data_IF_207120782924
#
_entry.id   IF_207120782924
#
_cell.length_a   1.000
_cell.length_b   1.000
_cell.length_c   1.000
_cell.angle_alpha   90.00
_cell.angle_beta   90.00
_cell.angle_gamma   90.00
#
_symmetry.space_group_name_H-M   'P 1'
#
loop_
_entity.id
_entity.type
_entity.pdbx_description
1 polymer ?
#
# COMPACT_ATOMS: atom_id res chain seq x y z
N UNK A 1 -16.25 -13.54 -8.43
CA UNK A 1 -17.40 -12.72 -8.65
C UNK A 1 -17.48 -11.16 -7.53
N UNK A 2 -16.47 -11.24 -6.90
CA UNK A 2 -15.28 -9.60 -6.36
C UNK A 2 -16.28 -9.32 -5.24
N UNK A 3 -17.22 -10.59 -4.85
CA UNK A 3 -17.53 -10.06 -3.52
C UNK A 3 -16.87 -10.34 -2.26
N UNK A 4 -16.90 -9.39 -1.13
CA UNK A 4 -16.53 -10.08 0.03
C UNK A 4 -16.44 -11.31 0.36
N UNK A 5 -15.66 -12.25 0.80
CA UNK A 5 -15.59 -13.20 1.25
C UNK A 5 -15.64 -12.94 2.81
N UNK A 6 -14.94 -11.47 3.35
CA UNK A 6 -14.69 -11.44 4.55
C UNK A 6 -14.17 -10.07 4.82
N UNK A 7 -15.16 -9.24 5.65
CA UNK A 7 -14.86 -8.11 6.32
C UNK A 7 -13.74 -7.15 6.01
N UNK A 8 -13.68 -5.85 5.83
CA UNK A 8 -12.00 -5.70 5.15
C UNK A 8 -11.60 -5.35 6.94
N UNK A 9 -10.11 -5.47 6.74
CA UNK A 9 -9.32 -5.73 8.12
C UNK A 9 -8.44 -4.35 8.12
N UNK A 10 -8.50 -3.60 9.33
CA UNK A 10 -8.12 -2.55 9.32
C UNK A 10 -6.39 -2.44 9.79
N UNK A 11 -5.98 -1.86 9.29
CA UNK A 11 -4.46 -1.66 9.24
C UNK A 11 -4.12 -1.51 10.72
N UNK A 12 -4.80 -1.12 11.35
CA UNK A 12 -4.71 -1.09 13.38
C UNK A 12 -4.91 -2.28 13.85
N UNK A 13 -5.80 -3.48 12.97
CA UNK A 13 -6.34 -4.72 13.43
C UNK A 13 -4.82 -5.35 14.05
N UNK A 14 -4.90 -5.72 15.71
CA UNK A 14 -3.46 -6.58 16.34
C UNK A 14 -3.74 -7.80 15.32
N UNK A 15 -4.16 -8.30 14.67
CA UNK A 15 -4.38 -9.84 13.77
C UNK A 15 -3.62 -9.72 12.48
N UNK A 16 -3.35 -8.44 12.59
CA UNK A 16 -2.01 -8.10 11.34
C UNK A 16 -0.90 -7.85 11.90
N UNK A 17 -0.52 -8.49 13.16
CA UNK A 17 1.04 -8.25 13.89
C UNK A 17 1.61 -10.08 13.46
N UNK A 18 0.45 -10.67 13.01
CA UNK A 18 0.96 -11.82 12.59
C UNK A 18 0.43 -12.17 10.83
N UNK A 19 1.33 -13.00 9.94
CA UNK A 19 0.73 -13.59 8.88
C UNK A 19 -0.74 -13.46 9.06
N UNK A 20 -1.76 -13.25 8.10
CA UNK A 20 -2.94 -13.33 8.22
C UNK A 20 -2.75 -14.78 7.36
N UNK A 21 -3.65 -15.86 8.08
CA UNK A 21 -4.25 -17.18 7.50
C UNK A 21 -5.42 -17.29 7.17
N UNK A 22 -5.23 -17.57 5.77
CA UNK A 22 -6.73 -18.41 5.28
C UNK A 22 -7.54 -19.37 5.95
N UNK A 23 -8.24 -18.92 6.37
CA UNK A 23 -9.09 -19.77 7.34
C UNK A 23 -10.58 -19.71 6.74
N UNK A 24 -10.86 -18.79 5.55
CA UNK A 24 -12.51 -18.82 5.06
C UNK A 24 -12.32 -19.59 3.42
N UNK A 25 -12.96 -21.14 3.58
CA UNK A 25 -13.32 -21.51 2.52
C UNK A 25 -13.44 -21.06 1.33
N UNK A 26 -14.31 -19.90 1.04
CA UNK A 26 -14.91 -19.35 0.05
C UNK A 26 -14.28 -18.63 -0.50
N UNK A 27 -13.06 -17.95 0.66
CA UNK A 27 -11.95 -17.07 -0.25
C UNK A 27 -11.06 -17.81 -1.35
N UNK A 28 -10.77 -16.77 -2.28
CA UNK A 28 -10.10 -17.13 -3.63
C UNK A 28 -9.66 -16.14 -3.65
N UNK A 29 -9.11 -14.55 -3.50
CA UNK A 29 -8.19 -13.62 -3.35
C UNK A 29 -7.46 -13.41 -2.07
N UNK A 30 -6.72 -13.02 -1.65
CA UNK A 30 -6.32 -12.39 -1.13
C UNK A 30 -5.62 -10.86 -1.52
N UNK A 31 -6.22 -9.61 -0.79
CA UNK A 31 -5.87 -8.20 -1.84
C UNK A 31 -5.76 -6.96 -0.43
N UNK A 32 -5.77 -5.84 -0.67
CA UNK A 32 -5.48 -4.85 -0.03
C UNK A 32 -7.25 -4.22 -0.58
N UNK A 33 -7.27 -2.96 0.01
CA UNK A 33 -8.63 -2.13 -0.14
C UNK A 33 -8.21 -1.71 -1.59
N UNK A 34 -7.31 -1.37 -2.23
CA UNK A 34 -6.93 -0.44 -3.61
C UNK A 34 -7.11 -1.73 -4.57
N UNK A 35 -6.96 -3.16 -4.68
CA UNK A 35 -6.98 -3.93 -5.52
C UNK A 35 -8.40 -4.91 -5.49
N UNK A 36 -9.20 -4.45 -4.21
CA UNK A 36 -10.86 -4.93 -4.26
C UNK A 36 -11.05 -3.69 -5.14
N UNK A 37 -10.75 -2.30 -5.03
CA UNK A 37 -11.08 -1.37 -5.75
C UNK A 37 -11.19 -1.26 -7.09
N UNK A 38 -10.15 -1.54 -7.43
CA UNK A 38 -9.51 -2.16 -8.84
C UNK A 38 -10.87 -3.10 -9.43
N UNK A 39 -10.89 -4.06 -8.81
CA UNK A 39 -11.57 -5.22 -9.40
C UNK A 39 -12.90 -4.42 -9.31
N UNK A 40 -13.55 -3.90 -8.44
CA UNK A 40 -15.14 -3.68 -8.66
C UNK A 40 -15.37 -2.59 -9.81
N UNK A 41 -13.90 -1.85 -10.01
CA UNK A 41 -14.36 -1.13 -11.35
C UNK A 41 -13.64 -1.35 -12.62
N UNK A 42 -12.91 -2.08 -12.83
CA UNK A 42 -12.43 -2.55 -14.20
C UNK A 42 -12.64 -4.01 -14.16
N UNK A 43 -13.02 -4.86 -13.29
CA UNK A 43 -12.73 -6.30 -13.25
C UNK A 43 -11.62 -7.32 -13.78
N UNK A 44 -10.46 -5.93 -13.40
CA UNK A 44 -9.09 -7.04 -13.09
C UNK A 44 -8.84 -7.33 -12.19
N UNK A 45 -8.01 -8.33 -11.88
CA UNK A 45 -7.74 -8.93 -10.40
C UNK A 45 -6.19 -8.52 -10.78
N UNK A 46 -5.72 -6.79 -10.15
CA UNK A 46 -4.55 -5.87 -10.36
C UNK A 46 -4.32 -5.56 -9.17
N UNK A 47 -2.93 -4.91 -8.73
CA UNK A 47 -3.04 -4.02 -7.88
C UNK A 47 -1.88 -3.44 -8.14
N UNK A 48 -1.27 -2.21 -7.13
CA UNK A 48 -0.08 -1.52 -7.14
C UNK A 48 0.98 -2.37 -6.60
N UNK A 49 2.08 -2.31 -7.18
CA UNK A 49 3.04 -2.73 -6.08
C UNK A 49 3.53 -2.40 -5.34
N UNK A 50 3.48 -0.93 -5.21
CA UNK A 50 4.01 -0.07 -3.91
C UNK A 50 2.76 0.06 -3.28
N UNK A 51 1.91 -0.84 -3.16
CA UNK A 51 0.86 -0.88 -1.68
C UNK A 51 1.12 -2.02 -0.77
N UNK A 52 1.86 -3.02 -0.99
CA UNK A 52 2.59 -3.54 -0.38
C UNK A 52 3.77 -3.55 0.77
N UNK A 53 3.97 -3.28 1.56
CA UNK A 53 5.01 -2.97 2.37
C UNK A 53 4.86 -4.43 3.63
N UNK A 54 4.84 -5.44 2.67
CA UNK A 54 5.83 -6.75 3.48
C UNK A 54 4.89 -7.35 4.79
N UNK A 55 3.50 -7.07 4.99
CA UNK A 55 2.64 -7.19 6.76
C UNK A 55 1.65 -7.87 6.00
N UNK A 56 1.44 -7.68 4.72
CA UNK A 56 -0.01 -8.62 3.86
C UNK A 56 0.37 -9.55 2.73
N UNK A 57 1.44 -9.98 2.84
CA UNK A 57 1.44 -11.46 1.99
C UNK A 57 3.16 -11.61 1.84
N UNK A 58 3.82 -12.39 0.82
CA UNK A 58 4.99 -13.09 0.83
C UNK A 58 5.56 -12.00 -0.41
N UNK A 59 5.43 -10.55 0.19
CA UNK A 59 6.24 -9.86 -1.25
C UNK A 59 7.89 -9.32 -1.19
N UNK A 60 8.01 -9.59 -2.46
CA UNK A 60 9.30 -8.88 -2.39
C UNK A 60 9.64 -7.57 -2.86
N UNK A 61 10.17 -6.78 -1.79
CA UNK A 61 10.44 -5.72 -1.44
C UNK A 61 11.47 -4.90 -2.77
N UNK A 62 12.72 -5.63 -3.14
CA UNK A 62 13.40 -5.88 -3.90
C UNK A 62 13.36 -5.95 -5.10
N UNK A 63 12.71 -6.85 -5.67
CA UNK A 63 11.88 -7.21 -6.77
C UNK A 63 10.44 -6.71 -7.20
N UNK A 64 9.89 -5.95 -5.79
CA UNK A 64 8.59 -5.43 -6.44
C UNK A 64 7.84 -6.14 -7.28
N UNK A 65 7.65 -7.48 -6.57
CA UNK A 65 6.88 -8.70 -6.74
C UNK A 65 6.43 -9.96 -5.72
N UNK A 66 5.60 -10.30 -6.02
CA UNK A 66 5.12 -11.18 -5.28
C UNK A 66 6.76 -12.66 -4.51
N UNK A 67 7.31 -12.98 -3.83
CA UNK A 67 8.23 -13.66 -3.72
C UNK A 67 8.22 -15.29 -5.14
N UNK A 68 9.67 -15.51 -5.07
CA UNK A 68 9.33 -16.96 -6.04
C UNK A 68 9.31 -17.77 -4.87
N UNK A 69 10.13 -17.42 -4.22
CA UNK A 69 10.13 -18.64 -2.83
C UNK A 69 8.69 -19.39 -2.14
N UNK A 70 8.19 -20.45 -2.71
CA UNK A 70 6.80 -21.24 -2.29
C UNK A 70 7.46 -20.80 -0.60
N UNK A 71 8.17 -21.34 0.16
CA UNK A 71 8.14 -20.84 1.48
C UNK A 71 7.64 -19.98 1.96
N UNK A 72 7.48 -18.38 1.83
CA UNK A 72 7.44 -17.13 2.09
C UNK A 72 6.01 -17.53 1.94
N UNK A 73 5.18 -18.16 1.21
CA UNK A 73 3.98 -18.04 0.97
C UNK A 73 2.90 -19.33 2.32
N UNK A 74 3.50 -20.12 3.11
CA UNK A 74 3.42 -20.96 4.15
C UNK A 74 3.11 -20.41 5.07
N UNK A 75 3.50 -19.31 5.82
CA UNK A 75 2.80 -18.44 6.79
C UNK A 75 0.96 -17.63 7.08
N UNK A 76 1.23 -17.45 5.78
CA UNK A 76 0.19 -17.13 5.13
C UNK A 76 -1.36 -18.17 4.80
N UNK A 77 -1.07 -19.24 4.07
CA UNK A 77 -1.77 -20.51 4.48
C UNK A 77 -2.32 -20.38 3.03
N UNK A 78 -1.79 -19.75 1.81
CA UNK A 78 -1.79 -19.38 0.66
C UNK A 78 -0.88 -19.82 0.00
N UNK A 79 -1.45 -19.40 -1.71
CA UNK A 79 -0.32 -19.56 -3.23
C UNK A 79 -0.11 -18.34 -4.22
N UNK A 80 0.46 -18.32 -5.16
CA UNK A 80 0.50 -17.51 -5.64
C UNK A 80 -0.89 -16.99 -6.45
N UNK A 81 -1.41 -18.00 -6.81
CA UNK A 81 -3.04 -18.04 -7.35
C UNK A 81 -3.82 -17.31 -6.78
N UNK A 82 -3.82 -17.15 -5.09
CA UNK A 82 -4.55 -16.44 -4.70
C UNK A 82 -4.32 -14.66 -4.07
N UNK A 83 -3.50 -14.48 -5.06
CA UNK A 83 -2.89 -13.02 -5.14
C UNK A 83 -2.93 -12.56 -6.34
N UNK A 84 -3.46 -11.00 -6.33
CA UNK A 84 -3.75 -10.11 -7.30
C UNK A 84 -2.13 -9.96 -8.45
N UNK A 85 -2.36 -9.77 -9.56
CA UNK A 85 -0.94 -9.82 -10.24
C UNK A 85 -0.72 -8.45 -10.35
N UNK A 86 0.83 -7.66 -9.86
CA UNK A 86 1.26 -6.22 -9.46
C UNK A 86 1.99 -5.21 -10.63
N UNK A 87 1.36 -4.41 -11.09
CA UNK A 87 1.78 -3.34 -12.16
C UNK A 87 2.60 -2.19 -10.94
N UNK A 88 3.33 -1.60 -11.92
CA UNK A 88 4.38 -0.42 -11.17
C UNK A 88 3.35 0.84 -10.89
N UNK A 89 3.70 1.81 -10.36
CA UNK A 89 3.09 3.04 -9.96
C UNK A 89 3.23 3.94 -11.22
N UNK A 90 1.69 4.42 -11.65
CA UNK A 90 1.77 4.91 -13.06
C UNK A 90 1.01 3.94 -14.20
N UNK A 91 1.33 2.58 -14.42
CA UNK A 91 0.55 2.04 -15.23
C UNK A 91 -0.82 2.03 -14.73
N UNK A 92 -1.50 1.16 -15.58
CA UNK A 92 -2.77 1.06 -15.92
C UNK A 92 -3.17 -0.31 -15.72
N UNK A 93 -3.78 -0.07 -14.26
CA UNK A 93 -4.55 -1.14 -13.69
C UNK A 93 -5.60 -1.71 -14.42
N UNK A 94 -6.56 -0.88 -15.19
CA UNK A 94 -7.50 -1.37 -16.44
C UNK A 94 -8.59 -0.18 -16.46
N UNK A 95 -9.77 -0.48 -17.19
CA UNK A 95 -10.46 0.44 -17.51
C UNK A 95 -12.30 0.32 -16.92
N UNK A 96 -12.68 1.65 -16.55
CA UNK A 96 -13.54 1.67 -15.96
C UNK A 96 -15.07 1.04 -16.53
N UNK A 97 -15.52 -0.08 -16.19
CA UNK A 97 -16.50 -0.68 -16.82
C UNK A 97 -17.67 -0.07 -17.06
N UNK A 98 -18.67 -0.21 -17.33
CA UNK A 98 -20.13 -0.08 -17.84
C UNK A 98 -20.92 -0.18 -16.33
N UNK A 99 -20.82 -0.76 -15.93
CA UNK A 99 -21.72 -1.53 -14.36
C UNK A 99 -20.76 -0.14 -13.44
N UNK A 100 -20.05 -0.25 -13.55
CA UNK A 100 -18.88 0.66 -12.67
C UNK A 100 -19.27 2.13 -13.05
N UNK A 101 -19.31 2.79 -14.66
CA UNK A 101 -19.80 3.60 -14.79
C UNK A 101 -21.25 4.21 -14.37
N UNK A 102 -21.93 3.52 -14.30
CA UNK A 102 -23.45 3.68 -13.95
C UNK A 102 -23.47 3.99 -12.04
N UNK A 103 -23.07 3.24 -11.59
CA UNK A 103 -22.80 3.30 -10.41
C UNK A 103 -21.85 4.46 -9.33
N UNK A 104 -20.66 4.67 -10.37
CA UNK A 104 -19.88 5.97 -9.76
C UNK A 104 -20.15 7.42 -10.37
N UNK A 105 -20.42 7.16 -11.65
CA UNK A 105 -20.85 8.63 -12.54
C UNK A 105 -19.36 8.92 -13.50
N UNK A 106 -18.11 8.02 -12.80
CA UNK A 106 -17.00 8.09 -13.92
C UNK A 106 -17.09 7.74 -15.30
N UNK A 107 -16.72 8.22 -16.45
CA UNK A 107 -16.77 7.89 -17.91
C UNK A 107 -16.20 5.98 -18.10
N UNK A 108 -17.31 5.49 -18.69
CA UNK A 108 -16.96 4.36 -19.13
C UNK A 108 -15.62 4.36 -20.12
N UNK A 109 -14.95 3.13 -19.93
CA UNK A 109 -13.10 2.97 -20.57
C UNK A 109 -12.81 4.04 -19.80
N UNK A 110 -12.64 4.83 -19.00
CA UNK A 110 -11.69 5.53 -18.03
C UNK A 110 -10.38 4.94 -17.46
N UNK A 111 -8.83 5.19 -17.95
CA UNK A 111 -8.45 4.49 -17.78
C UNK A 111 -7.90 4.80 -16.16
N UNK A 112 -7.98 3.43 -15.21
CA UNK A 112 -7.92 3.56 -13.69
C UNK A 112 -6.24 3.35 -13.61
N UNK A 113 -5.00 4.18 -12.65
CA UNK A 113 -3.86 4.26 -13.03
C UNK A 113 -3.23 3.81 -11.93
N UNK A 114 -2.36 2.75 -11.47
CA UNK A 114 -1.52 2.32 -10.49
C UNK A 114 -0.93 3.47 -9.83
N UNK A 115 -1.70 3.54 -8.59
CA UNK A 115 0.23 4.42 -7.58
C UNK A 115 0.08 4.44 -6.34
N UNK A 116 0.35 4.65 -5.66
CA UNK A 116 1.20 4.10 -4.12
C UNK A 116 0.40 4.25 -2.92
N UNK A 117 0.80 3.70 -1.35
CA UNK A 117 0.65 4.24 -0.94
C UNK A 117 0.55 5.39 -0.08
N UNK A 118 -0.52 5.88 0.84
CA UNK A 118 -0.43 7.41 0.66
C UNK A 118 0.88 8.21 1.03
N UNK A 119 1.78 7.86 2.40
CA UNK A 119 2.88 8.53 2.16
C UNK A 119 3.82 8.24 1.33
N UNK A 120 3.73 7.40 0.04
CA UNK A 120 4.41 7.59 -1.09
C UNK A 120 4.05 8.73 -2.06
N UNK A 121 2.42 8.58 -2.02
CA UNK A 121 1.44 9.62 -2.57
C UNK A 121 2.07 10.70 -2.30
N UNK A 122 1.94 11.16 -1.18
CA UNK A 122 2.52 12.47 -0.33
C UNK A 122 3.93 12.87 -1.00
N UNK A 123 4.86 12.22 -0.43
CA UNK A 123 6.12 12.33 -1.40
C UNK A 123 6.26 13.06 -2.38
N UNK A 124 5.99 11.96 -3.57
CA UNK A 124 5.58 12.82 -5.20
C UNK A 124 5.17 13.87 -4.73
N UNK A 125 4.00 14.06 -4.74
CA UNK A 125 3.11 15.39 -4.61
C UNK A 125 3.81 16.24 -3.95
N UNK A 126 4.43 16.51 -2.48
CA UNK A 126 5.50 17.19 -2.08
C UNK A 126 7.12 17.60 -3.15
N UNK A 127 6.68 16.81 -4.11
CA UNK A 127 8.24 17.24 -4.66
C UNK A 127 9.35 16.47 -3.98
N UNK A 128 9.47 15.30 -3.65
CA UNK A 128 10.60 14.56 -3.06
C UNK A 128 11.04 13.80 -4.92
N UNK A 129 11.72 14.81 -5.09
CA UNK A 129 12.36 13.77 -6.68
C UNK A 129 13.98 13.91 -6.50
N UNK A 130 14.70 14.49 -5.73
CA UNK A 130 15.89 14.53 -5.25
C UNK A 130 17.08 14.15 -4.16
N UNK A 131 17.96 14.09 -4.18
CA UNK A 131 18.56 13.30 -2.86
C UNK A 131 18.69 14.61 -2.18
N UNK A 132 17.96 15.71 -2.70
CA UNK A 132 18.38 16.72 -1.38
C UNK A 132 16.79 17.33 -0.85
N UNK A 133 16.31 16.50 -0.89
CA UNK A 133 14.95 17.22 -0.07
C UNK A 133 14.81 15.79 0.60
N UNK A 134 13.78 16.64 1.51
CA UNK A 134 13.17 16.16 2.95
C UNK A 134 11.64 16.59 2.96
N UNK A 135 10.73 15.42 2.97
CA UNK A 135 9.19 16.26 3.76
C UNK A 135 9.04 15.69 5.16
N UNK A 136 8.93 16.54 5.69
CA UNK A 136 8.26 16.26 7.16
C UNK A 136 6.61 16.29 7.11
N UNK A 137 6.14 15.48 7.84
CA UNK A 137 4.56 15.30 7.79
C UNK A 137 4.79 15.90 9.15
N UNK A 138 3.64 16.45 9.00
CA UNK A 138 2.86 17.55 10.51
C UNK A 138 1.54 16.85 10.63
N UNK A 139 0.97 15.73 10.59
CA UNK A 139 -0.08 15.18 10.90
C UNK A 139 -0.24 14.43 12.10
N UNK A 140 -1.10 13.67 12.23
CA UNK A 140 -1.55 12.87 13.68
C UNK A 140 -0.07 11.98 13.91
N UNK A 141 0.52 11.64 12.82
CA UNK A 141 1.71 10.97 12.81
C UNK A 141 2.86 12.14 11.82
N UNK A 142 3.85 12.37 13.51
CA UNK A 142 5.13 13.37 12.46
C UNK A 142 5.84 12.47 12.45
N UNK A 143 6.26 11.88 11.40
CA UNK A 143 7.74 11.52 10.53
C UNK A 143 8.30 12.11 9.87
N UNK A 144 9.65 12.03 9.13
CA UNK A 144 10.28 12.51 7.77
C UNK A 144 10.71 11.67 7.29
N UNK A 145 10.56 11.91 6.04
CA UNK A 145 11.04 11.21 4.35
C UNK A 145 11.79 11.60 4.03
N UNK A 146 12.62 10.81 3.93
CA UNK A 146 13.87 11.28 1.99
C UNK A 146 13.73 10.14 0.87
N UNK A 147 13.93 10.55 -0.34
CA UNK A 147 14.41 9.47 -1.45
C UNK A 147 15.39 8.73 -1.26
N UNK A 148 15.19 7.19 -1.20
CA UNK A 148 15.94 6.29 -0.97
C UNK A 148 16.19 5.59 -2.39
N UNK A 149 17.79 5.31 -2.92
CA UNK A 149 17.93 4.48 -4.44
C UNK A 149 17.75 3.12 -3.80
N UNK A 150 18.04 2.45 -2.68
CA UNK A 150 18.53 1.15 -2.79
C UNK A 150 17.02 0.58 -1.40
N UNK A 151 17.41 -0.42 -1.62
CA UNK A 151 16.02 -1.45 -0.13
C UNK A 151 16.94 -1.26 0.55
N UNK A 152 16.97 -1.54 2.04
CA UNK A 152 17.80 -1.39 3.36
C UNK A 152 16.39 -2.25 4.37
N UNK A 153 16.89 -3.05 5.26
CA UNK A 153 15.76 -3.91 6.42
C UNK A 153 16.63 -3.41 7.41
N UNK A 154 17.88 -3.11 7.17
CA UNK A 154 18.93 -3.19 8.19
C UNK A 154 19.28 -1.80 9.32
N UNK A 155 18.40 -1.09 8.54
CA UNK A 155 18.51 0.16 9.82
C UNK A 155 17.38 -0.09 10.90
N UNK A 156 17.72 0.61 12.14
CA UNK A 156 17.18 0.47 12.65
C UNK A 156 16.57 2.47 12.96
N UNK A 157 17.05 3.76 12.40
CA UNK A 157 16.63 4.60 12.42
C UNK A 157 16.11 4.81 11.20
N UNK A 158 15.88 3.77 10.42
CA UNK A 158 14.50 4.43 9.33
C UNK A 158 13.94 2.89 8.85
N UNK A 159 12.59 2.78 7.91
CA UNK A 159 12.51 1.82 7.16
C UNK A 159 12.65 1.79 6.11
N UNK A 160 12.88 1.10 4.93
CA UNK A 160 12.62 1.42 3.30
C UNK A 160 10.88 0.75 3.20
N UNK A 161 10.23 2.36 2.60
CA UNK A 161 8.81 2.01 1.86
C UNK A 161 9.41 2.18 0.59
N UNK A 162 8.19 1.68 -0.07
CA UNK A 162 8.32 1.78 -1.74
C UNK A 162 7.95 2.80 -1.99
N UNK A 163 8.50 3.63 -3.17
CA UNK A 163 8.22 5.09 -3.98
C UNK A 163 6.92 5.05 -4.78
N UNK A 164 6.51 5.91 -4.84
CA UNK A 164 5.39 6.00 -5.90
C UNK A 164 6.09 6.55 -7.57
N UNK A 165 7.58 6.44 -7.61
CA UNK A 165 8.21 6.68 -8.47
C UNK A 165 9.04 4.88 -8.94
N UNK A 166 8.68 3.83 -9.74
CA UNK A 166 8.90 2.59 -9.23
C UNK A 166 10.70 2.79 -9.69
N UNK A 167 10.57 1.38 -9.13
CA UNK A 167 11.94 0.76 -8.38
C UNK A 167 13.20 1.66 -7.44
N UNK A 168 12.23 3.13 -6.66
CA UNK A 168 12.48 3.87 -6.09
C UNK A 168 12.29 3.73 -4.36
N UNK A 169 12.30 3.99 -3.50
CA UNK A 169 12.19 3.77 -2.22
C UNK A 169 12.06 5.07 -1.13
N UNK A 170 11.09 5.26 -0.21
CA UNK A 170 11.18 6.34 0.74
C UNK A 170 11.91 5.88 2.24
N UNK A 171 12.53 6.58 2.79
CA UNK A 171 13.35 6.11 3.76
C UNK A 171 12.36 6.97 4.81
N UNK A 172 12.07 6.23 5.55
CA UNK A 172 10.95 6.84 6.61
C UNK A 172 11.05 6.72 7.71
N UNK A 173 11.41 7.58 8.86
CA UNK A 173 11.87 7.68 10.18
C UNK A 173 11.30 6.58 10.90
N UNK A 174 11.72 5.59 11.66
CA UNK A 174 11.56 4.75 12.36
C UNK A 174 10.70 5.38 13.53
N UNK A 175 11.40 6.42 13.98
CA UNK A 175 10.91 7.06 15.09
C UNK A 175 9.94 8.29 15.36
N UNK A 176 8.44 8.17 15.29
CA UNK A 176 8.12 9.86 14.84
C UNK A 176 6.94 10.01 16.02
N UNK A 177 6.27 10.96 15.86
CA UNK A 177 5.45 11.51 17.12
C UNK A 177 4.44 10.85 16.48
N UNK A 178 3.73 9.97 17.44
CA UNK A 178 2.15 9.31 17.66
C UNK A 178 1.21 10.44 17.46
N UNK A 179 1.31 11.12 18.41
CA UNK A 179 0.04 12.10 18.47
C UNK A 179 0.50 13.71 18.25
N UNK A 180 0.97 14.07 16.89
CA UNK A 180 1.79 14.60 16.28
C UNK A 180 0.22 16.35 16.80
N UNK A 181 -0.08 16.50 15.92
CA UNK A 181 -1.23 17.81 15.76
C UNK A 181 -2.09 17.50 16.69
N UNK A 182 -2.33 16.26 17.36
CA UNK A 182 -3.09 15.99 18.47
C UNK A 182 -2.63 17.18 19.82
N UNK A 183 -1.44 16.66 19.78
CA UNK A 183 -0.14 17.66 21.30
C UNK A 183 -0.58 19.62 20.85
N UNK A 184 -0.94 19.66 19.86
CA UNK A 184 -0.90 21.18 19.80
C UNK A 184 -2.29 21.79 19.97
N UNK A 185 -3.68 20.87 19.50
CA UNK A 185 -4.61 21.11 20.35
C UNK A 185 -5.16 20.50 21.78
N UNK A 186 -4.06 19.99 22.22
CA UNK A 186 -4.45 19.82 23.97
C UNK A 186 -3.55 21.09 24.41
N UNK A 187 -2.27 21.49 23.68
CA UNK A 187 -1.90 22.60 24.38
C UNK A 187 -2.65 23.72 24.27
N UNK A 188 -3.40 24.01 23.05
CA UNK A 188 -4.52 25.13 22.77
C UNK A 188 -5.84 25.36 23.94
N UNK A 189 -5.90 23.97 24.35
CA UNK A 189 -7.14 23.58 25.34
C UNK A 189 -6.31 24.22 26.84
N UNK A 190 -5.18 24.50 27.08
CA UNK A 190 -4.96 24.79 28.26
C UNK A 190 -4.50 26.23 28.35
N UNK A 191 -4.16 27.16 27.40
CA UNK A 191 -4.56 28.22 27.36
C UNK A 191 -5.60 28.99 27.38
#
# INVERSE_FOLDING_TARGET
DGTLAYPVINWMDKRLAKPYQKDIPEMAYLSTTTGYLTVRMTGEFKDTAANYEGVYGPFDKKKWDWSDNPADYEPYNITRENLFDLVMPGDILGYVTKEASEATLLPEGCPVIATANDKAAEGLGAGIRDDGSCLVSLGTYIGGMVRGKEYTDTSVDYWSNLSAIPHEYLYETSVGIRRGMWSVSWFKELL
#
